data_IF_337164654387
#
_entry.id   IF_337164654387
#
_cell.length_a   1.000
_cell.length_b   1.000
_cell.length_c   1.000
_cell.angle_alpha   90.00
_cell.angle_beta   90.00
_cell.angle_gamma   90.00
#
_symmetry.space_group_name_H-M   'P 1'
#
loop_
_entity.id
_entity.type
_entity.pdbx_description
1 polymer ?
#
# COMPACT_ATOMS: atom_id res chain seq x y z
N UNK A 1 38.49 13.48 -17.07
CA UNK A 1 37.13 12.67 -16.56
C UNK A 1 35.99 13.70 -16.48
N UNK A 2 34.91 13.19 -17.13
CA UNK A 2 33.91 13.82 -16.67
C UNK A 2 32.81 12.95 -15.37
N UNK A 3 33.17 13.71 -14.27
CA UNK A 3 32.38 13.35 -13.03
C UNK A 3 30.65 13.03 -13.66
N UNK A 4 30.41 11.89 -13.60
CA UNK A 4 28.54 12.09 -13.75
C UNK A 4 27.89 12.16 -12.64
N UNK A 5 28.10 13.30 -12.09
CA UNK A 5 27.44 13.38 -10.79
C UNK A 5 25.78 13.86 -10.93
N UNK A 6 25.26 12.48 -10.81
CA UNK A 6 23.87 12.61 -11.20
C UNK A 6 22.88 13.91 -11.07
N UNK A 7 21.47 13.81 -11.17
CA UNK A 7 20.64 15.63 -11.02
C UNK A 7 20.82 15.71 -9.17
N UNK A 8 21.52 16.69 -9.47
CA UNK A 8 21.54 17.46 -7.79
C UNK A 8 20.48 16.91 -7.01
N UNK A 9 20.90 16.63 -5.91
CA UNK A 9 19.72 16.88 -4.85
C UNK A 9 18.78 18.20 -4.64
N UNK A 10 17.98 18.57 -4.53
CA UNK A 10 17.15 19.11 -4.13
C UNK A 10 16.92 20.08 -2.85
N UNK A 11 17.12 18.99 -1.69
CA UNK A 11 17.29 19.32 -0.58
C UNK A 11 18.84 18.87 0.09
N UNK A 12 19.24 19.96 1.02
CA UNK A 12 20.55 19.55 1.63
C UNK A 12 20.80 18.83 2.61
N UNK A 13 19.68 18.86 3.12
CA UNK A 13 20.01 17.55 4.57
C UNK A 13 18.52 17.42 4.85
N UNK A 14 18.21 15.98 5.58
CA UNK A 14 17.15 15.85 6.20
C UNK A 14 16.22 16.60 7.14
N UNK A 15 16.95 17.81 7.81
CA UNK A 15 16.34 19.16 8.56
C UNK A 15 15.55 19.65 7.57
N UNK A 16 16.50 20.69 6.57
CA UNK A 16 15.70 20.94 5.83
C UNK A 16 14.28 20.57 5.03
N UNK A 17 14.34 19.02 4.37
CA UNK A 17 13.24 18.20 4.22
C UNK A 17 11.90 18.30 5.08
N UNK A 18 12.66 18.05 6.29
CA UNK A 18 11.72 17.75 7.57
C UNK A 18 10.98 19.03 7.97
N UNK A 19 11.67 20.40 7.64
CA UNK A 19 11.30 21.82 7.78
C UNK A 19 10.00 22.16 7.03
N UNK A 20 10.07 21.27 5.61
CA UNK A 20 9.50 21.49 4.18
C UNK A 20 7.84 21.07 4.23
N UNK A 21 8.50 19.70 4.70
CA UNK A 21 7.45 18.29 5.23
C UNK A 21 6.90 19.32 6.14
N UNK A 22 7.01 19.63 7.62
CA UNK A 22 6.10 20.24 8.81
C UNK A 22 5.14 21.29 8.19
N UNK A 23 5.95 22.57 7.29
CA UNK A 23 5.03 23.61 6.49
C UNK A 23 4.10 22.85 5.77
N UNK A 24 4.31 22.18 4.95
CA UNK A 24 2.86 21.73 4.32
C UNK A 24 1.55 21.25 5.06
N UNK A 25 2.15 20.32 5.81
CA UNK A 25 0.99 20.04 6.86
C UNK A 25 0.36 21.20 7.60
N UNK A 26 1.37 22.40 8.17
CA UNK A 26 0.45 23.06 8.47
C UNK A 26 0.04 24.05 7.54
N UNK A 27 0.20 24.31 6.26
CA UNK A 27 -0.82 24.66 5.02
C UNK A 27 -1.87 24.25 5.05
N UNK A 28 -1.83 22.45 5.38
CA UNK A 28 -3.16 21.92 5.31
C UNK A 28 -4.03 22.02 6.19
N UNK A 29 -3.61 22.28 7.61
CA UNK A 29 -4.49 22.16 8.62
C UNK A 29 -4.49 23.59 8.82
N UNK A 30 -4.17 24.81 8.20
CA UNK A 30 -4.29 26.31 8.78
C UNK A 30 -4.96 26.67 7.51
N UNK A 31 -5.25 25.70 6.51
CA UNK A 31 -5.91 26.44 4.99
C UNK A 31 -7.57 26.67 5.66
N UNK A 32 -8.10 27.93 5.00
CA UNK A 32 -9.69 28.60 5.65
C UNK A 32 -10.34 28.56 4.53
N UNK A 33 -11.31 28.84 4.27
CA UNK A 33 -12.27 29.73 3.42
C UNK A 33 -13.37 30.77 3.62
N UNK A 34 -14.01 31.49 2.52
CA UNK A 34 -14.22 32.78 2.80
C UNK A 34 -16.19 31.78 3.11
N UNK A 35 -16.69 32.38 3.77
CA UNK A 35 -18.24 32.08 3.90
C UNK A 35 -19.21 33.40 4.05
N UNK A 36 -20.26 33.74 4.04
CA UNK A 36 -21.09 35.18 3.83
C UNK A 36 -22.20 34.44 4.91
N UNK A 37 -22.52 35.08 5.99
CA UNK A 37 -23.90 35.18 6.48
C UNK A 37 -24.50 35.52 5.83
N UNK A 38 -25.90 35.13 6.43
CA UNK A 38 -27.05 36.32 5.68
C UNK A 38 -27.68 36.90 5.81
N UNK A 39 -26.32 38.56 6.39
CA UNK A 39 -26.26 39.61 6.29
C UNK A 39 -25.62 40.16 5.22
N UNK A 40 -24.78 38.84 4.53
CA UNK A 40 -23.92 39.51 3.57
C UNK A 40 -22.02 39.87 3.90
N UNK A 41 -22.06 39.33 5.29
CA UNK A 41 -20.78 39.88 5.60
C UNK A 41 -19.91 38.68 5.69
N UNK A 42 -18.45 38.79 5.18
CA UNK A 42 -17.51 37.47 4.82
C UNK A 42 -17.28 37.17 6.72
N UNK A 43 -17.41 35.81 6.75
CA UNK A 43 -16.30 35.13 7.61
C UNK A 43 -15.57 33.86 7.21
N UNK A 44 -14.25 33.68 7.85
CA UNK A 44 -13.21 32.91 7.45
C UNK A 44 -13.60 32.07 8.67
N UNK A 45 -13.43 30.42 7.39
CA UNK A 45 -14.26 29.54 8.35
C UNK A 45 -13.26 28.13 8.17
N UNK A 46 -12.50 27.60 9.23
CA UNK A 46 -11.49 26.22 8.87
C UNK A 46 -12.01 25.46 8.03
N UNK A 47 -10.94 25.00 7.02
CA UNK A 47 -11.71 24.61 6.17
C UNK A 47 -10.09 23.87 5.52
N UNK A 48 -9.74 22.62 6.82
CA UNK A 48 -8.48 22.07 6.34
C UNK A 48 -8.59 21.07 5.25
N UNK A 49 -7.26 21.25 4.74
CA UNK A 49 -7.48 20.68 3.27
C UNK A 49 -6.86 18.79 3.69
N UNK A 50 -7.00 17.88 2.75
CA UNK A 50 -6.33 16.17 3.21
C UNK A 50 -5.13 16.18 2.62
N UNK A 51 -4.63 15.78 3.58
CA UNK A 51 -2.89 15.20 2.94
C UNK A 51 -2.99 14.24 1.97
N UNK A 52 -2.23 14.52 1.04
CA UNK A 52 -2.04 13.40 0.22
C UNK A 52 -0.30 13.32 -0.44
N UNK A 53 0.09 12.56 -0.58
CA UNK A 53 1.54 12.43 -1.01
C UNK A 53 1.68 12.98 -2.94
N UNK A 54 1.03 12.99 -3.47
CA UNK A 54 1.11 14.19 -4.08
C UNK A 54 0.84 15.42 -4.39
N UNK A 55 0.02 15.68 -3.14
CA UNK A 55 0.07 17.48 -2.47
C UNK A 55 1.76 17.45 -1.89
N UNK A 56 2.14 16.57 -1.11
CA UNK A 56 3.38 17.10 -0.26
C UNK A 56 4.53 17.17 -1.76
N UNK A 57 4.47 16.42 -2.19
CA UNK A 57 5.57 16.27 -3.41
C UNK A 57 5.39 17.81 -4.26
N UNK A 58 4.33 17.70 -4.70
CA UNK A 58 3.63 19.15 -5.41
C UNK A 58 4.32 20.37 -4.69
N UNK A 59 3.93 20.55 -2.89
CA UNK A 59 4.55 21.86 -2.31
C UNK A 59 5.84 21.66 -2.04
N UNK A 60 6.55 20.74 -2.48
CA UNK A 60 8.03 20.51 -2.20
C UNK A 60 8.32 20.73 -3.58
N UNK A 61 7.57 21.28 -4.66
CA UNK A 61 7.94 21.50 -5.71
C UNK A 61 8.97 20.51 -6.79
N UNK A 62 8.71 18.94 -6.50
CA UNK A 62 9.10 18.04 -6.80
C UNK A 62 7.80 17.31 -7.46
N UNK A 63 8.42 15.61 -7.47
CA UNK A 63 6.92 14.87 -8.28
C UNK A 63 6.98 13.48 -7.08
N UNK A 64 6.33 12.50 -7.20
CA UNK A 64 6.32 11.69 -6.18
C UNK A 64 7.29 10.47 -6.78
N UNK A 65 8.22 10.24 -7.39
CA UNK A 65 9.26 9.75 -8.07
C UNK A 65 10.70 9.99 -7.50
N UNK A 66 10.41 11.16 -7.25
CA UNK A 66 11.55 11.54 -6.40
C UNK A 66 11.41 10.97 -5.10
N UNK A 67 10.29 11.54 -4.14
CA UNK A 67 9.70 10.89 -3.03
C UNK A 67 11.00 9.98 -2.81
N UNK A 68 9.87 9.01 -3.26
CA UNK A 68 10.37 7.50 -3.23
C UNK A 68 11.51 7.12 -3.66
N UNK A 69 12.86 8.15 -4.45
CA UNK A 69 13.80 7.58 -4.88
C UNK A 69 14.81 8.63 -3.22
N UNK A 70 13.91 9.22 -2.19
CA UNK A 70 14.61 9.55 -1.56
C UNK A 70 14.46 8.71 -0.05
N UNK A 71 13.12 7.75 -0.26
CA UNK A 71 12.90 6.99 0.56
C UNK A 71 14.26 5.78 0.30
N UNK A 72 14.90 5.51 -0.69
CA UNK A 72 15.91 4.78 -0.91
C UNK A 72 17.67 5.31 -0.17
N UNK A 73 17.48 6.36 0.34
CA UNK A 73 18.66 6.96 0.84
C UNK A 73 18.74 6.91 2.62
N UNK A 74 20.08 6.85 2.89
CA UNK A 74 19.97 6.60 4.34
C UNK A 74 19.55 7.94 4.71
N UNK A 75 19.97 9.00 4.94
CA UNK A 75 20.14 10.54 5.38
C UNK A 75 18.45 10.61 5.14
N UNK A 76 17.68 10.30 4.15
CA UNK A 76 16.45 10.87 4.03
C UNK A 76 15.30 9.89 4.13
N UNK A 77 15.57 9.02 4.47
CA UNK A 77 14.84 7.54 4.75
C UNK A 77 13.48 7.51 5.48
N UNK A 78 13.74 7.99 7.19
CA UNK A 78 13.27 7.98 8.11
C UNK A 78 12.23 9.64 7.64
N UNK A 79 12.84 10.77 7.44
CA UNK A 79 12.08 11.94 7.29
C UNK A 79 10.82 11.57 6.35
N UNK A 80 11.17 10.89 4.92
CA UNK A 80 10.23 10.14 3.94
C UNK A 80 8.98 9.55 4.59
N UNK A 81 9.42 7.79 5.40
CA UNK A 81 8.56 7.67 6.69
C UNK A 81 7.66 7.76 7.02
N UNK A 82 8.43 8.86 8.05
CA UNK A 82 7.13 9.46 9.11
C UNK A 82 6.37 10.48 8.15
N UNK A 83 6.55 10.78 7.28
CA UNK A 83 5.81 11.88 6.08
C UNK A 83 4.75 11.09 5.63
N UNK A 84 5.16 9.75 5.23
CA UNK A 84 3.95 8.40 4.74
C UNK A 84 3.14 8.14 5.79
N UNK A 85 3.96 7.70 6.84
CA UNK A 85 2.59 7.22 8.29
C UNK A 85 2.08 8.52 8.63
N UNK A 86 2.21 9.28 8.36
CA UNK A 86 0.85 10.47 8.95
C UNK A 86 -0.02 10.62 7.59
N UNK A 87 0.44 10.69 6.42
CA UNK A 87 -0.80 10.58 5.30
C UNK A 87 -1.12 9.16 5.56
N UNK A 88 -0.73 8.10 5.77
CA UNK A 88 -1.08 6.97 5.76
C UNK A 88 -2.18 6.82 6.81
N UNK A 89 -1.99 7.63 8.14
CA UNK A 89 -3.06 7.35 9.01
C UNK A 89 -3.96 8.23 9.27
N UNK A 90 -3.79 9.37 7.97
CA UNK A 90 -4.92 10.66 8.07
C UNK A 90 -5.76 9.87 6.72
N UNK A 91 -5.74 8.93 5.80
CA UNK A 91 -6.14 8.54 5.10
C UNK A 91 -7.19 7.46 5.50
N UNK A 92 -6.35 6.04 6.67
CA UNK A 92 -7.52 5.12 7.14
C UNK A 92 -8.63 5.56 8.58
N UNK A 93 -8.19 6.75 8.89
CA UNK A 93 -8.88 7.78 9.47
C UNK A 93 -9.84 8.16 8.72
N UNK A 94 -10.20 8.39 7.44
CA UNK A 94 -10.85 9.15 6.84
C UNK A 94 -11.97 8.03 5.88
N UNK A 95 -11.22 6.32 6.45
CA UNK A 95 -12.45 4.79 5.93
C UNK A 95 -13.81 5.25 6.73
N UNK A 96 -13.86 5.95 8.58
CA UNK A 96 -14.88 6.19 9.18
C UNK A 96 -16.09 7.22 8.52
N UNK A 97 -15.32 7.69 7.23
CA UNK A 97 -16.83 8.74 6.55
C UNK A 97 -17.12 7.70 5.48
N UNK A 98 -18.25 6.97 5.67
CA UNK A 98 -18.94 5.99 4.66
C UNK A 98 -19.07 6.57 3.23
N UNK A 99 -19.18 7.37 3.04
CA UNK A 99 -19.16 8.40 1.59
C UNK A 99 -18.34 8.01 0.83
N UNK A 100 -16.96 8.20 1.57
CA UNK A 100 -15.87 8.21 0.28
C UNK A 100 -15.09 6.61 0.84
N UNK A 101 -15.44 6.02 1.91
CA UNK A 101 -14.62 4.83 1.84
C UNK A 101 -13.84 3.55 0.68
N UNK A 102 -14.69 3.56 -0.12
CA UNK A 102 -14.79 3.43 -1.41
C UNK A 102 -12.88 3.72 -2.41
N UNK A 103 -12.98 4.98 -2.35
CA UNK A 103 -11.98 5.53 -2.92
C UNK A 103 -10.80 5.79 -1.81
N UNK A 104 -10.69 5.93 -0.30
CA UNK A 104 -10.04 5.87 0.28
C UNK A 104 -8.99 4.58 0.06
N UNK A 105 -9.98 3.29 0.07
CA UNK A 105 -9.72 1.85 0.49
C UNK A 105 -8.82 1.64 -0.93
N UNK A 106 -9.44 1.97 -2.17
CA UNK A 106 -8.76 2.22 -3.50
C UNK A 106 -6.91 2.90 -3.01
N UNK A 107 -7.15 3.94 -2.23
CA UNK A 107 -5.62 4.65 -1.92
C UNK A 107 -4.80 3.96 -1.26
N UNK A 108 -5.47 3.46 -0.42
CA UNK A 108 -4.64 2.57 1.09
C UNK A 108 -4.01 1.63 -0.04
N UNK A 109 -4.47 0.57 -1.23
CA UNK A 109 -4.60 -0.61 -1.74
C UNK A 109 -2.73 0.29 -2.33
N UNK A 110 -3.22 1.16 -3.37
CA UNK A 110 -1.80 1.56 -4.36
C UNK A 110 -0.80 2.20 -4.01
N UNK A 111 -1.14 3.34 -2.68
CA UNK A 111 -0.18 4.16 -2.61
C UNK A 111 0.77 3.58 -0.62
N UNK A 112 -0.37 2.80 0.19
CA UNK A 112 0.52 2.60 1.05
C UNK A 112 0.04 0.57 1.43
N UNK A 113 0.26 -0.15 0.04
CA UNK A 113 0.37 -1.53 0.11
C UNK A 113 -0.60 -2.49 0.90
N UNK A 114 -1.45 -2.03 0.94
CA UNK A 114 -2.25 -2.94 1.64
C UNK A 114 -3.27 -3.78 0.84
N UNK A 115 -3.82 -4.70 1.33
CA UNK A 115 -3.98 -5.77 0.38
C UNK A 115 -4.93 -6.63 0.90
N UNK A 116 -6.10 -6.64 0.03
CA UNK A 116 -7.13 -7.86 0.60
C UNK A 116 -6.78 -8.98 0.50
N UNK A 117 -7.41 -9.73 2.09
CA UNK A 117 -6.72 -11.37 2.69
C UNK A 117 -8.23 -11.61 1.96
N UNK A 118 -8.16 -12.65 0.97
CA UNK A 118 -8.99 -14.17 0.65
C UNK A 118 -8.61 -15.39 1.17
N UNK A 119 -9.11 -15.60 2.48
CA UNK A 119 -8.75 -17.15 2.37
C UNK A 119 -9.61 -18.53 1.34
N UNK A 120 -9.27 -19.56 0.53
CA UNK A 120 -9.78 -20.11 -0.65
C UNK A 120 -10.04 -20.97 0.26
N UNK A 121 -11.04 -22.05 1.01
CA UNK A 121 -11.04 -22.74 1.71
C UNK A 121 -11.26 -23.90 0.78
N UNK A 122 -10.59 -25.23 0.44
CA UNK A 122 -10.64 -25.67 -0.71
C UNK A 122 -11.70 -27.12 0.10
N UNK A 123 -12.57 -27.38 0.18
CA UNK A 123 -13.35 -28.27 1.04
C UNK A 123 -13.84 -29.71 -0.23
N UNK A 124 -13.15 -30.07 -1.14
CA UNK A 124 -13.25 -30.48 -2.47
C UNK A 124 -12.23 -32.17 -2.09
N UNK A 125 -12.84 -33.28 -2.43
CA UNK A 125 -12.60 -34.49 -2.44
C UNK A 125 -11.21 -34.81 -3.76
N UNK A 126 -10.36 -34.29 -3.58
CA UNK A 126 -9.09 -35.06 -4.09
C UNK A 126 -9.31 -36.02 -5.21
N UNK A 127 -9.80 -35.71 -6.65
CA UNK A 127 -9.53 -36.99 -7.14
C UNK A 127 -8.73 -36.73 -8.29
N UNK A 128 -7.54 -38.07 -8.02
CA UNK A 128 -6.63 -38.17 -8.55
C UNK A 128 -6.35 -39.11 -10.07
N UNK A 129 -7.18 -38.50 -11.25
CA UNK A 129 -7.05 -39.00 -12.68
C UNK A 129 -5.94 -39.61 -12.98
N UNK A 130 -5.48 -40.93 -12.32
CA UNK A 130 -4.16 -42.11 -12.65
C UNK A 130 -4.20 -42.17 -14.61
N UNK A 131 -3.63 -41.61 -15.40
CA UNK A 131 -3.34 -42.13 -17.09
C UNK A 131 -2.33 -43.31 -16.93
N UNK A 132 -3.22 -44.53 -16.16
CA UNK A 132 -2.36 -45.57 -16.60
C UNK A 132 -2.38 -46.11 -18.68
N UNK A 133 -0.72 -46.23 -18.55
CA UNK A 133 -0.07 -46.17 -19.93
C UNK A 133 -0.18 -47.97 -20.21
N UNK A 134 -0.39 -48.57 -18.63
CA UNK A 134 0.24 -49.89 -18.63
C UNK A 134 -0.55 -50.66 -17.98
N UNK A 135 -0.92 -52.11 -18.56
CA UNK A 135 -1.69 -53.29 -17.73
C UNK A 135 -1.44 -53.36 -16.10
N UNK A 136 -2.66 -52.77 -15.49
CA UNK A 136 -2.22 -53.44 -13.95
C UNK A 136 -2.94 -54.67 -13.76
N UNK A 137 -2.73 -55.55 -14.92
CA UNK A 137 -3.52 -56.76 -14.45
C UNK A 137 -1.98 -57.69 -13.94
N UNK A 138 -0.93 -57.30 -14.21
CA UNK A 138 0.21 -57.74 -14.04
C UNK A 138 0.76 -57.77 -12.11
N UNK A 139 0.10 -56.79 -11.56
CA UNK A 139 0.24 -56.88 -9.82
C UNK A 139 -0.66 -57.87 -9.10
N UNK A 140 0.30 -58.48 -8.37
CA UNK A 140 -0.42 -58.79 -6.95
C UNK A 140 -1.31 -58.01 -5.96
N UNK A 141 -1.79 -58.52 -5.31
CA UNK A 141 -3.35 -58.13 -4.55
C UNK A 141 -2.61 -57.49 -3.27
N UNK A 142 -1.29 -57.94 -2.96
CA UNK A 142 -0.47 -57.03 -2.33
C UNK A 142 0.22 -55.91 -2.55
N UNK A 143 0.66 -55.63 -3.81
CA UNK A 143 1.32 -54.69 -4.56
C UNK A 143 -0.43 -53.37 -4.81
N UNK A 144 -1.63 -53.85 -5.17
CA UNK A 144 -2.39 -53.22 -5.42
C UNK A 144 -2.84 -52.77 -3.86
N UNK A 145 -2.98 -53.25 -2.62
CA UNK A 145 -3.25 -52.75 -0.95
C UNK A 145 -2.04 -51.53 -0.75
N UNK A 146 -0.56 -52.17 -1.08
CA UNK A 146 0.40 -51.12 -1.07
C UNK A 146 -0.09 -49.62 -1.60
N UNK A 147 -0.62 -49.56 -2.67
CA UNK A 147 -0.43 -48.59 -3.53
C UNK A 147 -1.69 -47.74 -2.92
N UNK A 148 -2.91 -48.50 -2.89
CA UNK A 148 -4.00 -48.10 -2.06
C UNK A 148 -3.57 -47.24 -0.94
N UNK A 149 -2.88 -47.84 -0.06
CA UNK A 149 -2.32 -47.08 1.11
C UNK A 149 -1.43 -45.56 0.69
N UNK A 150 -0.59 -45.86 -0.17
CA UNK A 150 0.36 -44.59 -0.63
C UNK A 150 -0.56 -43.49 -0.89
N UNK A 151 -1.99 -44.05 -1.77
CA UNK A 151 -2.92 -42.55 -2.23
C UNK A 151 -3.87 -42.03 -0.80
N UNK A 152 -4.08 -42.95 0.03
CA UNK A 152 -4.52 -42.59 0.92
C UNK A 152 -4.07 -41.57 1.89
N UNK A 153 -2.44 -42.15 1.88
CA UNK A 153 -1.87 -40.97 2.74
C UNK A 153 -1.53 -39.53 2.24
N UNK A 154 -1.61 -39.89 0.84
CA UNK A 154 -1.10 -38.56 -0.17
C UNK A 154 -2.35 -37.32 0.60
N UNK A 155 -3.79 -38.18 0.76
CA UNK A 155 -4.94 -37.13 0.71
C UNK A 155 -4.90 -36.48 2.30
N UNK A 156 -3.86 -37.25 3.34
CA UNK A 156 -3.82 -36.80 4.90
C UNK A 156 -2.97 -35.62 5.21
N UNK A 157 -2.29 -35.54 3.88
CA UNK A 157 -1.03 -34.53 4.58
C UNK A 157 -0.93 -33.03 4.08
N UNK A 158 -2.14 -32.65 4.64
CA UNK A 158 -2.30 -31.25 3.91
C UNK A 158 -3.36 -30.75 5.73
#
# INVERSE_FOLDING_TARGET
MKNNIGRPLKFESAAELDEMIRAYFDSCDSRTEIHFTKSGEPIEVPNPRPYTISGLAYYLGTNRQTLLNYEQRDEFIDTIRAAKAKIEMFVEESLWKPKIATGVMFNLKNNFGWEDKSSIETSGETTHNIKTTDELSHLSVEELKQLEEILSKTSNSE
#
